data_IF_438984201558
#
_entry.id   IF_438984201558
#
_cell.length_a   1.000
_cell.length_b   1.000
_cell.length_c   1.000
_cell.angle_alpha   90.00
_cell.angle_beta   90.00
_cell.angle_gamma   90.00
#
_symmetry.space_group_name_H-M   'P 1'
#
loop_
_entity.id
_entity.type
_entity.pdbx_description
1 polymer ?
#
# COMPACT_ATOMS: atom_id res chain seq x y z
N UNK A 1 12.09 -9.39 12.33
CA UNK A 1 11.51 -8.61 11.36
C UNK A 1 10.96 -7.26 11.56
N UNK A 2 11.40 -6.44 10.28
CA UNK A 2 11.98 -4.91 10.88
C UNK A 2 10.54 -4.42 11.30
N UNK A 3 10.43 -3.30 11.94
CA UNK A 3 8.98 -2.60 12.38
C UNK A 3 9.66 -0.99 12.69
N UNK A 4 9.23 -0.21 12.31
CA UNK A 4 9.04 1.18 12.40
C UNK A 4 8.04 1.70 13.22
N UNK A 5 8.25 2.22 14.28
CA UNK A 5 7.49 3.08 15.48
C UNK A 5 6.87 4.64 15.28
N UNK A 6 6.00 5.25 15.01
CA UNK A 6 5.69 6.00 14.96
C UNK A 6 4.77 6.45 15.91
N UNK A 7 4.74 8.06 16.47
CA UNK A 7 3.80 8.79 17.11
C UNK A 7 3.72 10.02 15.94
N UNK A 8 2.19 10.02 15.59
CA UNK A 8 1.68 11.36 15.17
C UNK A 8 0.48 12.10 15.69
N UNK A 9 0.49 13.29 15.69
CA UNK A 9 -0.98 14.06 16.60
C UNK A 9 -2.01 13.79 15.51
N UNK A 10 -3.16 13.97 15.64
CA UNK A 10 -4.21 13.47 14.86
C UNK A 10 -4.47 14.28 13.22
N UNK A 11 -4.43 13.18 12.48
CA UNK A 11 -3.92 13.41 11.16
C UNK A 11 -5.55 14.48 10.52
N UNK A 12 -5.59 15.53 9.46
CA UNK A 12 -6.59 15.94 9.64
C UNK A 12 -7.62 15.66 8.91
N UNK A 13 -8.74 15.09 8.94
CA UNK A 13 -9.76 14.14 8.38
C UNK A 13 -9.54 14.48 7.09
N UNK A 14 -10.42 13.86 6.16
CA UNK A 14 -10.43 13.94 4.57
C UNK A 14 -11.31 15.30 4.51
N UNK A 15 -12.11 15.47 4.98
CA UNK A 15 -13.22 16.86 5.14
C UNK A 15 -12.19 17.97 5.28
N UNK A 16 -11.33 17.94 5.87
CA UNK A 16 -10.21 19.26 6.45
C UNK A 16 -9.24 19.09 5.74
N UNK A 17 -8.74 17.94 4.99
CA UNK A 17 -7.96 17.47 3.90
C UNK A 17 -7.95 18.80 2.76
N UNK A 18 -9.02 18.79 1.79
CA UNK A 18 -9.22 19.16 0.59
C UNK A 18 -10.47 20.36 0.83
N UNK A 19 -9.95 21.33 -0.15
CA UNK A 19 -11.05 22.60 -0.40
C UNK A 19 -11.49 22.12 -1.78
N UNK A 20 -12.71 23.16 -2.33
CA UNK A 20 -12.59 23.06 -3.40
C UNK A 20 -13.33 24.27 -4.19
N UNK A 21 -12.24 24.85 -5.33
CA UNK A 21 -13.04 26.30 -5.47
C UNK A 21 -13.22 26.48 -6.99
N UNK A 22 -14.15 27.15 -7.40
CA UNK A 22 -14.62 26.82 -8.81
C UNK A 22 -12.92 28.21 -9.41
N UNK A 23 -12.89 27.61 -10.88
CA UNK A 23 -12.10 28.66 -11.49
C UNK A 23 -12.42 28.61 -13.13
N UNK A 24 -12.03 29.48 -13.68
CA UNK A 24 -12.61 29.97 -15.14
C UNK A 24 -11.29 28.86 -16.00
N UNK A 25 -11.54 28.09 -16.82
CA UNK A 25 -10.92 27.49 -17.53
C UNK A 25 -11.82 27.35 -18.92
N UNK A 26 -10.86 28.46 -20.04
CA UNK A 26 -11.58 28.26 -21.33
C UNK A 26 -13.05 29.00 -21.21
N UNK A 27 -13.21 29.65 -20.55
CA UNK A 27 -14.43 30.76 -20.41
C UNK A 27 -15.28 29.49 -19.07
N UNK A 28 -15.18 28.61 -19.37
CA UNK A 28 -16.82 27.60 -18.71
C UNK A 28 -15.79 27.54 -16.85
N UNK A 29 -17.08 27.40 -15.99
CA UNK A 29 -16.31 27.11 -14.62
C UNK A 29 -16.64 25.94 -14.41
N UNK A 30 -15.29 25.60 -13.90
CA UNK A 30 -14.65 24.11 -13.16
C UNK A 30 -14.29 24.10 -11.78
N UNK A 31 -14.87 23.16 -11.13
CA UNK A 31 -14.05 23.03 -9.42
C UNK A 31 -12.99 22.32 -10.05
N UNK A 32 -11.86 22.93 -8.90
CA UNK A 32 -10.90 22.58 -8.45
C UNK A 32 -10.84 22.16 -7.22
N UNK A 33 -10.05 21.09 -7.20
CA UNK A 33 -10.11 20.56 -5.63
C UNK A 33 -8.62 21.15 -5.33
N UNK A 34 -8.12 21.31 -3.95
CA UNK A 34 -7.11 21.85 -3.24
C UNK A 34 -6.34 21.06 -2.00
N UNK A 35 -5.45 20.94 -1.28
CA UNK A 35 -5.27 20.79 -0.02
C UNK A 35 -5.57 22.28 0.55
N UNK A 36 -5.61 21.77 1.80
CA UNK A 36 -6.22 23.11 2.40
C UNK A 36 -4.37 23.48 3.18
N UNK A 37 -4.61 24.65 3.81
CA UNK A 37 -3.04 24.85 4.72
C UNK A 37 -2.85 24.01 5.87
N UNK A 38 -3.91 23.69 6.62
CA UNK A 38 -3.35 23.11 7.88
C UNK A 38 -3.10 21.28 7.11
N UNK A 39 -3.86 20.83 6.26
CA UNK A 39 -3.35 19.44 5.88
C UNK A 39 -1.89 19.28 5.47
N UNK A 40 -1.58 20.46 4.36
CA UNK A 40 -0.22 20.88 3.98
C UNK A 40 0.72 21.20 5.25
N UNK A 41 0.79 22.00 6.12
CA UNK A 41 1.31 21.45 7.00
C UNK A 41 1.64 20.48 7.98
N UNK A 42 0.88 19.74 7.91
CA UNK A 42 0.84 18.73 8.96
C UNK A 42 1.68 17.80 8.32
N UNK A 43 1.38 17.60 6.82
CA UNK A 43 2.25 16.62 5.94
C UNK A 43 3.86 17.00 6.13
N UNK A 44 4.13 18.44 5.61
CA UNK A 44 5.42 18.39 5.60
C UNK A 44 6.00 18.28 7.27
N UNK A 45 5.43 18.32 8.34
CA UNK A 45 5.66 18.60 9.38
C UNK A 45 6.31 16.98 10.02
N UNK A 46 4.98 15.96 9.88
CA UNK A 46 5.05 14.69 9.83
C UNK A 46 6.14 13.97 8.96
N UNK A 47 6.04 14.29 7.36
CA UNK A 47 7.22 13.74 6.76
C UNK A 47 8.45 14.07 7.15
N UNK A 48 9.08 15.40 7.88
CA UNK A 48 10.08 15.62 8.65
C UNK A 48 10.67 14.43 9.68
N UNK A 49 9.36 14.52 10.39
CA UNK A 49 9.19 13.39 11.58
C UNK A 49 9.55 12.58 11.40
N UNK A 50 8.93 11.75 10.18
CA UNK A 50 9.02 10.09 9.90
C UNK A 50 10.60 9.66 9.27
N UNK A 51 11.01 10.45 8.51
CA UNK A 51 12.25 10.55 7.54
C UNK A 51 13.07 10.70 9.15
N UNK A 52 13.45 11.12 10.16
CA UNK A 52 14.20 11.65 11.28
C UNK A 52 13.85 10.31 12.02
N UNK A 53 12.84 9.58 12.38
CA UNK A 53 12.31 8.46 12.89
C UNK A 53 13.24 7.30 12.10
N UNK A 54 12.87 7.00 10.62
CA UNK A 54 13.08 5.80 9.75
C UNK A 54 15.02 5.72 10.15
N UNK A 55 15.74 6.35 10.01
CA UNK A 55 16.98 7.28 10.23
C UNK A 55 17.33 6.51 11.80
N UNK A 56 16.56 6.94 12.39
CA UNK A 56 16.86 6.75 14.12
C UNK A 56 16.93 5.27 14.10
N UNK A 57 15.61 4.36 13.78
CA UNK A 57 15.55 3.02 13.88
C UNK A 57 15.85 2.28 13.10
N UNK A 58 16.74 2.69 12.16
CA UNK A 58 17.66 1.81 10.93
C UNK A 58 16.68 1.23 10.03
N UNK A 59 15.41 2.21 9.39
CA UNK A 59 14.69 1.46 8.81
C UNK A 59 15.23 1.00 7.03
N UNK A 60 14.88 0.53 6.70
CA UNK A 60 15.20 -0.04 5.51
C UNK A 60 14.10 -0.08 4.48
N UNK A 61 14.28 1.00 3.43
CA UNK A 61 13.20 1.08 2.37
C UNK A 61 13.52 0.15 1.38
N UNK A 62 12.64 -0.90 1.07
CA UNK A 62 12.26 -1.91 -0.24
C UNK A 62 12.36 -1.39 -1.26
N UNK A 63 13.18 -1.68 -2.60
CA UNK A 63 12.83 -0.81 -3.47
C UNK A 63 12.14 -1.73 -4.61
N UNK A 64 11.40 -2.77 -4.06
CA UNK A 64 10.65 -3.71 -4.56
C UNK A 64 9.07 -3.09 -4.85
N UNK A 65 8.88 -2.48 -5.70
CA UNK A 65 7.27 -2.50 -5.86
C UNK A 65 5.80 -3.66 -5.59
N UNK A 66 6.25 -4.70 -5.25
CA UNK A 66 5.69 -5.40 -4.77
C UNK A 66 5.73 -6.06 -3.48
N UNK A 67 6.59 -5.46 -2.68
CA UNK A 67 6.53 -5.41 -0.99
C UNK A 67 5.69 -4.44 -0.65
N UNK A 68 4.39 -5.09 0.14
CA UNK A 68 3.20 -4.76 0.84
C UNK A 68 3.67 -4.33 2.29
N UNK A 69 3.08 -3.51 2.93
CA UNK A 69 3.27 -3.07 4.12
C UNK A 69 2.34 -3.19 5.42
N UNK A 70 1.99 -3.72 6.71
CA UNK A 70 0.73 -3.52 7.54
C UNK A 70 1.21 -2.22 8.21
N UNK A 71 0.55 -1.32 8.36
CA UNK A 71 0.28 -0.30 9.06
C UNK A 71 -0.75 -0.03 10.27
N UNK A 72 0.03 -0.76 11.10
CA UNK A 72 -1.28 -0.64 12.33
C UNK A 72 -1.16 0.70 13.05
N UNK A 73 -2.25 1.27 13.49
CA UNK A 73 -2.57 1.70 13.94
C UNK A 73 -3.73 1.98 15.42
N UNK A 74 -3.16 2.66 16.12
CA UNK A 74 -3.95 2.32 17.90
C UNK A 74 -4.02 4.31 17.95
N UNK A 75 -5.51 4.69 18.01
CA UNK A 75 -6.02 6.09 17.62
C UNK A 75 -6.45 6.47 19.06
N UNK A 76 -6.29 7.25 19.71
CA UNK A 76 -6.36 8.38 20.55
C UNK A 76 -7.00 9.55 20.71
N UNK A 77 -8.27 9.59 20.77
CA UNK A 77 -8.83 10.82 20.48
C UNK A 77 -9.23 11.59 21.18
N UNK A 78 -9.04 12.72 21.26
CA UNK A 78 -9.79 14.02 22.30
C UNK A 78 -11.42 13.87 22.15
N UNK A 79 -11.88 13.14 21.30
CA UNK A 79 -13.53 13.03 21.24
C UNK A 79 -14.27 11.89 20.61
N UNK A 80 -15.15 11.55 21.66
CA UNK A 80 -15.65 10.50 21.03
C UNK A 80 -16.91 10.23 19.32
N UNK A 81 -16.63 11.50 18.68
CA UNK A 81 -17.20 11.71 17.51
C UNK A 81 -16.28 11.65 16.58
N UNK A 82 -14.92 11.00 16.39
CA UNK A 82 -13.93 10.61 15.54
C UNK A 82 -14.32 9.50 14.76
N UNK A 83 -13.64 9.41 13.45
CA UNK A 83 -13.68 8.17 12.63
C UNK A 83 -11.95 8.30 12.52
N UNK A 84 -11.41 7.19 12.80
CA UNK A 84 -10.21 6.69 12.53
C UNK A 84 -9.67 6.87 10.69
N UNK A 85 -11.29 5.98 10.05
CA UNK A 85 -11.40 5.62 8.49
C UNK A 85 -10.88 7.45 8.08
N UNK A 86 -10.87 8.30 8.69
CA UNK A 86 -11.09 9.87 8.00
C UNK A 86 -9.65 10.70 8.02
N UNK A 87 -8.72 9.76 8.86
CA UNK A 87 -7.03 10.32 9.22
C UNK A 87 -6.12 9.51 7.96
N UNK A 88 -6.73 8.27 7.68
CA UNK A 88 -5.71 7.73 6.99
C UNK A 88 -4.96 8.15 5.68
N UNK A 89 -5.72 9.26 5.19
CA UNK A 89 -5.52 9.45 3.82
C UNK A 89 -3.89 10.48 3.94
N UNK A 90 -4.05 11.53 5.01
CA UNK A 90 -3.65 12.44 4.94
C UNK A 90 -2.58 11.60 5.94
N UNK A 91 -2.48 10.49 6.38
CA UNK A 91 -1.46 9.70 6.85
C UNK A 91 -0.44 9.65 6.18
N UNK A 92 -1.35 8.63 5.43
CA UNK A 92 -0.59 7.98 4.38
C UNK A 92 0.14 8.85 3.49
N UNK A 93 -0.01 10.00 2.96
CA UNK A 93 0.27 10.60 2.03
C UNK A 93 1.41 11.82 2.95
N UNK A 94 1.45 11.70 4.04
CA UNK A 94 2.53 12.45 4.55
C UNK A 94 3.65 11.31 4.83
N UNK A 95 3.64 9.90 5.36
CA UNK A 95 4.32 9.00 5.32
C UNK A 95 5.10 9.06 4.11
N UNK A 96 4.17 8.70 2.90
CA UNK A 96 5.02 8.64 1.85
C UNK A 96 6.01 9.67 1.15
N UNK A 97 5.26 11.25 1.77
CA UNK A 97 6.25 12.33 1.40
C UNK A 97 7.86 12.45 1.99
N UNK A 98 7.64 11.10 3.15
CA UNK A 98 9.07 11.32 3.44
C UNK A 98 10.00 10.56 2.67
N UNK A 99 9.36 9.90 1.69
CA UNK A 99 10.37 9.35 0.54
C UNK A 99 11.21 7.80 2.02
N UNK A 100 11.02 7.94 2.94
CA UNK A 100 11.73 6.96 3.81
C UNK A 100 11.85 5.77 3.99
N UNK A 101 10.13 5.52 3.92
CA UNK A 101 9.23 4.17 4.23
C UNK A 101 8.72 2.94 3.49
N UNK A 102 8.12 3.55 1.86
CA UNK A 102 7.58 2.96 1.23
C UNK A 102 8.05 3.54 -0.35
N UNK A 103 7.80 3.03 -1.34
CA UNK A 103 7.81 3.95 -2.79
C UNK A 103 6.94 4.49 -2.80
N UNK A 104 5.09 3.83 -2.53
CA UNK A 104 4.01 4.37 -2.80
C UNK A 104 2.62 3.79 -1.56
N UNK A 105 2.17 4.49 -1.80
CA UNK A 105 0.81 4.32 -0.53
C UNK A 105 -0.08 3.05 -1.10
N UNK A 106 0.04 2.93 -2.23
CA UNK A 106 -0.50 1.72 -3.00
C UNK A 106 -0.05 -0.08 -2.27
N UNK A 107 1.29 0.19 -1.62
CA UNK A 107 1.79 -0.89 -1.10
C UNK A 107 1.42 -0.73 0.17
N UNK A 108 0.42 0.00 0.46
CA UNK A 108 0.14 -0.15 2.11
C UNK A 108 -1.44 -0.84 2.68
N UNK A 109 -1.51 -1.88 3.33
CA UNK A 109 -2.58 -2.39 4.25
C UNK A 109 -2.48 -1.69 5.43
N UNK A 110 -3.78 -0.54 5.19
CA UNK A 110 -4.16 -0.12 6.26
C UNK A 110 -5.09 -0.61 7.62
N UNK A 111 -4.62 -0.61 9.04
CA UNK A 111 -5.55 -1.90 9.85
C UNK A 111 -5.75 -0.79 11.24
N UNK A 112 -6.87 -0.60 11.68
CA UNK A 112 -7.10 -0.06 13.15
C UNK A 112 -6.88 -1.03 14.31
N UNK A 113 -6.15 -1.00 15.08
CA UNK A 113 -5.80 -1.93 16.09
C UNK A 113 -6.73 -1.69 17.35
N UNK A 114 -6.43 -0.48 17.56
CA UNK A 114 -7.71 -0.36 18.57
C UNK A 114 -7.61 1.50 18.47
N UNK A 115 -8.99 1.85 18.93
CA UNK A 115 -9.76 3.22 19.57
C UNK A 115 -9.91 4.17 21.21
N UNK A 116 -8.97 4.86 21.40
CA UNK A 116 -9.10 4.96 22.75
C UNK A 116 -9.51 6.63 22.92
N UNK A 117 -9.96 7.06 24.19
CA UNK A 117 -10.07 8.64 24.03
C UNK A 117 -8.75 9.00 25.09
N UNK A 118 -8.37 9.99 24.70
CA UNK A 118 -7.05 10.81 25.87
C UNK A 118 -7.22 12.30 25.34
N UNK A 119 -8.02 12.76 26.28
CA UNK A 119 -8.66 14.28 25.51
C UNK A 119 -7.09 14.93 26.08
N UNK A 120 -6.39 14.83 26.95
CA UNK A 120 -5.18 15.91 26.77
C UNK A 120 -3.81 15.39 26.05
N UNK A 121 -3.90 14.27 25.06
CA UNK A 121 -2.34 13.69 24.51
C UNK A 121 -3.39 13.15 23.24
N UNK A 122 -4.05 13.71 22.42
CA UNK A 122 -4.96 13.19 21.40
C UNK A 122 -3.63 12.74 20.42
N UNK A 123 -3.60 11.34 19.98
CA UNK A 123 -2.35 10.71 18.88
C UNK A 123 -2.71 9.52 18.35
N UNK A 124 -2.32 9.44 17.28
CA UNK A 124 -2.04 8.05 16.68
C UNK A 124 -0.62 6.91 16.98
N UNK A 125 -0.74 6.48 17.23
CA UNK A 125 0.66 5.07 17.44
C UNK A 125 0.56 4.62 16.67
N UNK A 126 1.29 4.33 15.98
CA UNK A 126 1.95 3.85 14.45
C UNK A 126 3.08 2.51 14.40
N UNK A 127 2.15 1.52 13.71
CA UNK A 127 3.75 0.52 13.58
C UNK A 127 3.66 0.15 12.42
N UNK A 128 4.68 0.10 11.80
CA UNK A 128 4.91 -0.53 10.44
C UNK A 128 6.03 -1.46 10.36
N UNK A 129 5.37 -2.25 9.18
CA UNK A 129 6.18 -3.86 9.13
C UNK A 129 5.74 -4.18 7.84
N UNK A 130 7.25 -5.02 6.49
CA UNK A 130 6.66 -5.88 5.59
C UNK A 130 5.98 -6.86 6.16
N UNK A 131 5.21 -7.27 4.66
CA UNK A 131 4.55 -8.51 5.44
C UNK A 131 5.30 -9.56 4.26
N UNK A 132 4.85 -11.14 4.66
CA UNK A 132 5.60 -11.88 4.05
C UNK A 132 4.57 -12.13 2.72
N UNK A 133 3.93 -12.40 2.30
CA UNK A 133 3.51 -12.08 1.28
C UNK A 133 3.56 -11.25 0.00
N UNK A 134 3.89 -11.75 -1.14
CA UNK A 134 3.79 -11.09 -2.15
C UNK A 134 3.21 -10.80 -3.22
N UNK A 135 2.65 -9.58 -2.89
CA UNK A 135 1.20 -9.53 -4.17
C UNK A 135 0.06 -10.59 -4.16
N UNK A 136 -0.45 -10.80 -4.96
CA UNK A 136 -1.51 -12.61 -4.77
C UNK A 136 -0.91 -13.87 -3.85
N UNK A 137 0.44 -13.71 -3.63
CA UNK A 137 1.25 -15.22 -3.56
C UNK A 137 1.21 -15.17 -2.11
N UNK A 138 1.51 -16.19 -1.20
CA UNK A 138 1.55 -16.18 -0.09
C UNK A 138 2.58 -16.60 0.42
N UNK A 139 3.85 -16.71 -0.86
CA UNK A 139 5.51 -16.46 0.01
C UNK A 139 6.23 -16.55 -1.19
N UNK A 140 7.15 -16.22 -1.20
CA UNK A 140 8.23 -16.21 -2.65
C UNK A 140 8.47 -17.82 -3.21
N UNK A 141 8.49 -18.50 -2.51
CA UNK A 141 8.11 -19.54 -3.52
C UNK A 141 7.08 -20.56 -4.51
N UNK A 142 5.52 -20.14 -4.29
CA UNK A 142 4.76 -19.87 -4.51
C UNK A 142 4.99 -19.03 -5.67
N UNK A 143 5.34 -17.60 -5.72
CA UNK A 143 5.52 -16.82 -6.67
C UNK A 143 6.68 -17.47 -7.64
N UNK A 144 7.52 -17.81 -7.35
CA UNK A 144 8.77 -18.58 -8.22
C UNK A 144 8.01 -19.21 -8.79
N UNK A 145 7.46 -20.43 -8.43
CA UNK A 145 6.84 -21.66 -9.61
C UNK A 145 5.73 -20.84 -10.32
N UNK A 146 5.22 -19.49 -10.09
CA UNK A 146 4.40 -18.99 -10.95
C UNK A 146 4.85 -18.31 -11.93
N UNK A 147 5.89 -18.04 -11.94
CA UNK A 147 6.87 -17.51 -12.79
C UNK A 147 7.73 -18.49 -13.50
N UNK A 148 8.20 -19.27 -12.97
CA UNK A 148 8.57 -20.50 -13.79
C UNK A 148 7.01 -20.92 -14.89
N UNK A 149 6.23 -21.17 -14.80
CA UNK A 149 5.00 -21.83 -15.25
C UNK A 149 4.74 -20.40 -16.73
N UNK A 150 4.77 -19.12 -16.09
CA UNK A 150 4.94 -18.20 -17.16
C UNK A 150 5.83 -18.27 -18.21
N UNK A 151 7.12 -18.60 -18.17
CA UNK A 151 8.09 -18.79 -18.85
C UNK A 151 7.49 -19.54 -20.44
N UNK A 152 6.67 -20.67 -20.10
CA UNK A 152 6.49 -21.55 -20.77
C UNK A 152 5.10 -21.05 -21.43
N UNK A 153 4.42 -20.04 -21.02
CA UNK A 153 3.08 -19.74 -21.88
C UNK A 153 3.31 -18.66 -23.04
N UNK A 154 2.37 -18.65 -24.01
CA UNK A 154 2.11 -18.56 -25.64
C UNK A 154 2.45 -16.98 -25.19
N UNK A 155 1.56 -15.92 -23.72
CA UNK A 155 1.32 -14.85 -23.41
C UNK A 155 2.43 -14.35 -22.86
N UNK A 156 3.40 -14.85 -22.52
CA UNK A 156 5.15 -14.16 -21.59
C UNK A 156 5.67 -13.12 -22.06
N UNK A 157 6.02 -12.24 -21.66
CA UNK A 157 6.33 -11.19 -22.31
C UNK A 157 5.82 -10.45 -23.32
N UNK A 158 4.51 -11.39 -24.27
CA UNK A 158 3.60 -10.12 -25.66
C UNK A 158 2.58 -9.57 -25.08
N UNK A 159 1.22 -10.45 -24.88
CA UNK A 159 0.52 -9.21 -24.22
C UNK A 159 -0.40 -9.83 -22.95
N UNK A 160 0.36 -10.62 -22.04
CA UNK A 160 0.26 -10.49 -21.07
C UNK A 160 0.64 -9.56 -19.45
N UNK A 161 -0.03 -9.06 -18.58
CA UNK A 161 0.37 -8.32 -17.58
C UNK A 161 -0.02 -8.64 -16.44
N UNK A 162 -0.94 -10.06 -16.20
CA UNK A 162 -1.06 -10.87 -15.54
C UNK A 162 0.23 -10.72 -14.06
N UNK A 163 1.21 -11.43 -14.49
CA UNK A 163 2.33 -11.80 -13.79
C UNK A 163 2.95 -9.83 -12.80
N UNK A 164 3.05 -9.11 -13.52
CA UNK A 164 2.94 -8.13 -13.30
C UNK A 164 1.76 -7.19 -11.94
N UNK A 165 1.21 -7.28 -12.30
CA UNK A 165 -0.38 -6.97 -11.86
C UNK A 165 -0.69 -8.06 -10.76
N UNK A 166 -0.18 -9.51 -10.62
CA UNK A 166 -0.08 -9.98 -9.62
C UNK A 166 0.72 -9.97 -8.46
N UNK A 167 2.17 -9.64 -8.89
CA UNK A 167 3.10 -8.83 -7.90
C UNK A 167 3.08 -7.75 -7.57
N UNK A 168 1.43 -6.83 -8.08
CA UNK A 168 1.41 -5.73 -7.28
C UNK A 168 0.23 -5.92 -6.38
N UNK A 169 -0.22 -7.05 -6.07
CA UNK A 169 -1.44 -7.44 -5.58
C UNK A 169 -2.84 -6.97 -6.34
N UNK A 170 -2.64 -6.30 -7.22
CA UNK A 170 -4.13 -6.24 -8.21
C UNK A 170 -4.90 -7.30 -8.70
N UNK A 171 -4.61 -8.40 -8.83
CA UNK A 171 -5.15 -9.30 -10.04
C UNK A 171 -5.58 -10.69 -8.59
N UNK A 172 -6.81 -10.92 -8.55
CA UNK A 172 -6.92 -12.39 -7.79
C UNK A 172 -8.28 -13.09 -8.64
N UNK A 173 -9.01 -12.62 -9.73
CA UNK A 173 -10.09 -13.14 -10.36
C UNK A 173 -9.45 -14.89 -11.55
N UNK A 174 -8.03 -13.99 -12.07
CA UNK A 174 -7.44 -14.47 -12.94
C UNK A 174 -6.45 -16.05 -12.20
N UNK A 175 -6.25 -15.86 -11.40
CA UNK A 175 -5.25 -16.44 -10.50
C UNK A 175 -6.08 -17.02 -9.48
N UNK A 176 -5.80 -18.23 -9.36
CA UNK A 176 -6.46 -19.37 -8.13
C UNK A 176 -5.21 -20.25 -7.88
N UNK A 177 -5.14 -20.35 -6.60
CA UNK A 177 -4.24 -21.45 -5.67
C UNK A 177 -2.68 -21.47 -6.45
N UNK A 178 -2.65 -20.44 -6.96
CA UNK A 178 -1.04 -20.33 -7.71
C UNK A 178 -0.98 -20.40 -8.89
N UNK A 179 -2.37 -20.51 -9.96
CA UNK A 179 -2.56 -21.06 -10.84
C UNK A 179 -3.49 -19.99 -12.24
N UNK A 180 -2.56 -20.05 -13.06
CA UNK A 180 -3.25 -19.03 -13.96
C UNK A 180 -4.41 -19.63 -15.34
N UNK A 181 -5.79 -18.69 -15.13
CA UNK A 181 -6.85 -19.48 -15.74
C UNK A 181 -6.61 -18.94 -17.32
N UNK A 182 -5.30 -18.20 -17.67
CA UNK A 182 -4.83 -17.67 -18.72
C UNK A 182 -4.01 -18.08 -19.35
N UNK A 183 -3.19 -19.06 -18.43
CA UNK A 183 -2.40 -19.75 -19.11
C UNK A 183 -2.80 -20.34 -20.51
N UNK A 184 -1.42 -20.83 -21.72
CA UNK A 184 -1.74 -21.51 -22.67
C UNK A 184 0.13 -21.89 -22.79
N UNK A 185 0.21 -23.32 -23.15
CA UNK A 185 1.60 -23.58 -23.43
C UNK A 185 1.86 -23.39 -24.69
N UNK A 186 3.31 -22.79 -24.95
CA UNK A 186 3.69 -22.72 -26.03
C UNK A 186 3.96 -23.94 -26.68
N UNK A 187 3.59 -24.19 -28.29
CA UNK A 187 3.47 -25.12 -28.95
C UNK A 187 5.21 -25.96 -28.93
N UNK A 188 5.08 -26.96 -28.65
CA UNK A 188 6.59 -27.97 -28.65
C UNK A 188 6.82 -28.70 -27.11
N UNK A 189 6.32 -27.81 -25.91
CA UNK A 189 6.59 -28.51 -24.81
C UNK A 189 5.12 -29.13 -24.65
N UNK A 190 5.86 -30.18 -24.66
CA UNK A 190 4.45 -31.54 -24.29
C UNK A 190 4.62 -31.66 -22.74
N UNK A 191 3.66 -31.25 -22.58
CA UNK A 191 3.32 -31.56 -20.26
C UNK A 191 3.88 -32.93 -20.44
N UNK A 192 4.82 -32.89 -19.30
CA UNK A 192 5.20 -34.16 -18.82
C UNK A 192 4.16 -34.62 -17.62
N UNK A 193 3.22 -35.05 -18.08
CA UNK A 193 2.16 -36.03 -17.35
C UNK A 193 3.06 -37.09 -16.46
N UNK A 194 3.68 -37.24 -15.69
CA UNK A 194 3.76 -38.48 -14.85
C UNK A 194 2.55 -39.23 -14.46
N UNK A 195 3.07 -40.25 -15.66
CA UNK A 195 1.55 -40.66 -15.20
C UNK A 195 2.21 -42.02 -13.37
N UNK A 196 1.50 -41.25 -12.53
CA UNK A 196 2.18 -42.56 -11.85
C UNK A 196 1.40 -43.80 -12.03
N UNK A 197 1.81 -44.93 -12.39
CA UNK A 197 1.46 -46.20 -12.78
C UNK A 197 1.83 -46.76 -11.66
N UNK A 198 0.60 -47.14 -10.77
CA UNK A 198 0.33 -48.23 -9.33
C UNK A 198 0.88 -47.60 -8.04
#
# INVERSE_FOLDING_TARGET
>A
IQELKLTSPIAPSVNHYLGWRAILKNGKPMAVGYKKPEAIKYQREFAKYVKAEAKKQNWVKSEDKSQHYYMDCVFYFDRIDKDANNSFKCLADAITDSESVWIDDTQLCERVQGIYYDSENPRIEITIRPVDYIGVFDNASQLDDFKSRCIGCKRYKRNCSLLKKAMEGRIQKEIHNGECEKFSLINGLKEKKEYEKN
#
